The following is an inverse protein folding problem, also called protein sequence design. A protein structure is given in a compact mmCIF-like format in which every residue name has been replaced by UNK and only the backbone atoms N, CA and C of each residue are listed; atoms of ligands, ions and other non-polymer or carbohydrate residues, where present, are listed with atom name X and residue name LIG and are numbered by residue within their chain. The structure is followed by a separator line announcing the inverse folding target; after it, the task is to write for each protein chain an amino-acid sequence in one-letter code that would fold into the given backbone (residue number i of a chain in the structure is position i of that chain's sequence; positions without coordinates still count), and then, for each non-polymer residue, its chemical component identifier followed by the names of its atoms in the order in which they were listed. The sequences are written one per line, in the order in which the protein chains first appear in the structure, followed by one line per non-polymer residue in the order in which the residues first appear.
data_IF_166346327720
#
_entry.id   IF_166346327720
#
_cell.length_a   1.000
_cell.length_b   1.000
_cell.length_c   1.000
_cell.angle_alpha   90.00
_cell.angle_beta   90.00
_cell.angle_gamma   90.00
#
_symmetry.space_group_name_H-M   'P 1'
#
loop_
_entity.id
_entity.type
_entity.pdbx_description
1 polymer ?
#
# COMPACT_ATOMS: atom_id res chain seq x y z
N UNK A 1 10.86 31.34 -0.38
CA UNK A 1 11.12 30.84 -1.41
C UNK A 1 9.94 29.78 -1.92
N UNK A 2 9.53 30.20 -3.13
CA UNK A 2 8.25 29.90 -3.77
C UNK A 2 8.49 28.60 -4.25
N UNK A 3 8.47 27.12 -4.26
CA UNK A 3 8.80 26.23 -5.26
C UNK A 3 7.19 26.03 -5.69
N UNK A 4 7.83 26.10 -6.94
CA UNK A 4 6.57 25.80 -7.91
C UNK A 4 6.74 24.36 -8.33
N UNK A 5 5.64 23.23 -8.26
CA UNK A 5 6.25 21.84 -8.91
C UNK A 5 5.32 21.33 -9.95
N UNK A 6 5.78 20.81 -10.93
CA UNK A 6 4.83 20.52 -12.02
C UNK A 6 4.31 19.14 -11.75
N UNK A 7 3.16 19.50 -10.75
CA UNK A 7 2.07 18.47 -9.96
C UNK A 7 0.97 18.07 -11.44
N UNK A 8 1.78 17.99 -12.57
CA UNK A 8 0.83 16.89 -13.76
C UNK A 8 0.40 15.58 -13.35
N UNK A 9 1.09 15.04 -12.67
CA UNK A 9 1.38 13.76 -11.67
C UNK A 9 1.99 13.64 -9.95
N UNK A 10 1.23 12.94 -9.68
CA UNK A 10 1.77 12.75 -8.05
C UNK A 10 1.92 11.10 -7.81
N UNK A 11 3.10 10.51 -6.85
CA UNK A 11 2.24 9.79 -6.18
C UNK A 11 1.12 8.86 -5.50
N UNK A 12 1.27 7.71 -5.48
CA UNK A 12 0.54 7.61 -4.32
C UNK A 12 0.30 7.93 -2.75
N UNK A 13 1.22 7.92 -2.32
CA UNK A 13 1.98 8.61 -1.29
C UNK A 13 1.90 9.86 -0.95
N UNK A 14 2.25 11.13 -2.22
CA UNK A 14 1.92 11.81 -1.76
C UNK A 14 0.52 12.44 -2.70
N UNK A 15 -0.18 11.61 -2.63
CA UNK A 15 -1.90 12.04 -2.73
C UNK A 15 -2.83 12.20 -1.42
N UNK A 16 -1.71 10.99 -0.77
CA UNK A 16 -2.57 11.11 0.58
C UNK A 16 -3.33 11.94 1.15
N UNK A 17 -4.86 11.49 1.70
CA UNK A 17 -5.53 12.42 2.18
C UNK A 17 -6.39 13.69 1.28
N UNK A 18 -5.34 13.90 -0.17
CA UNK A 18 -6.24 14.33 -1.10
C UNK A 18 -7.71 13.24 -1.83
N UNK A 19 -8.46 14.47 -2.57
CA UNK A 19 -9.79 13.21 -3.12
C UNK A 19 -9.77 14.43 -4.13
N UNK A 20 -10.44 13.72 -5.63
CA UNK A 20 -10.40 13.88 -6.25
C UNK A 20 -11.41 13.88 -7.42
N UNK A 21 -12.42 13.84 -8.34
CA UNK A 21 -13.34 13.42 -9.21
C UNK A 21 -13.20 12.25 -9.63
N UNK A 22 -11.94 12.55 -10.67
CA UNK A 22 -11.28 11.32 -11.25
C UNK A 22 -10.04 11.05 -11.17
N UNK A 23 -9.71 10.15 -11.01
CA UNK A 23 -8.19 9.92 -10.91
C UNK A 23 -7.75 9.15 -12.23
N UNK A 24 -6.62 8.93 -12.66
CA UNK A 24 -6.12 8.18 -13.82
C UNK A 24 -4.63 7.94 -12.63
N UNK A 25 -4.72 6.47 -12.71
CA UNK A 25 -3.59 5.29 -12.21
C UNK A 25 -2.98 4.43 -13.41
N UNK A 26 -1.39 5.08 -13.45
CA UNK A 26 -0.60 4.27 -13.97
C UNK A 26 -0.04 3.09 -13.82
N UNK A 27 -0.40 2.00 -13.70
CA UNK A 27 0.26 1.16 -12.70
C UNK A 27 1.07 -0.12 -13.72
N UNK A 28 2.15 0.17 -14.03
CA UNK A 28 3.47 -0.47 -14.54
C UNK A 28 3.57 -1.60 -13.90
N UNK A 29 3.52 -2.84 -14.26
CA UNK A 29 4.04 -3.88 -13.29
C UNK A 29 5.45 -4.56 -13.56
N UNK A 30 6.50 -3.33 -14.95
CA UNK A 30 7.87 -3.56 -15.01
C UNK A 30 8.50 -3.37 -13.50
N UNK A 31 7.92 -2.20 -12.77
CA UNK A 31 8.93 -1.56 -11.75
C UNK A 31 8.97 -2.05 -10.51
N UNK A 32 10.17 -2.08 -9.66
CA UNK A 32 10.33 -2.86 -8.30
C UNK A 32 9.18 -3.31 -7.62
N UNK A 33 8.74 -4.52 -7.23
CA UNK A 33 7.96 -5.10 -6.89
C UNK A 33 7.38 -4.76 -5.71
N UNK A 34 8.54 -3.69 -4.79
CA UNK A 34 7.71 -3.16 -3.39
C UNK A 34 7.10 -1.64 -3.64
N UNK A 35 6.92 -1.09 -5.22
CA UNK A 35 6.49 -0.06 -5.53
C UNK A 35 4.88 -0.24 -6.16
N UNK A 36 4.57 -1.54 -6.65
CA UNK A 36 3.48 -2.00 -6.91
C UNK A 36 2.81 -3.04 -5.85
N UNK A 37 1.84 -3.04 -4.70
CA UNK A 37 1.32 -3.38 -3.98
C UNK A 37 0.37 -3.00 -3.82
N UNK A 38 -0.18 -3.95 -2.58
CA UNK A 38 -2.37 -3.60 -2.25
C UNK A 38 -2.25 -2.65 -1.57
N UNK A 39 -1.37 -1.53 -1.28
CA UNK A 39 -1.24 -0.25 -0.08
C UNK A 39 -1.26 0.79 -1.69
N UNK A 40 -0.29 0.75 -2.27
CA UNK A 40 -0.11 1.48 -3.51
C UNK A 40 -1.72 1.84 -4.41
N UNK A 41 -2.29 0.24 -4.59
CA UNK A 41 -3.96 0.33 -5.37
C UNK A 41 -4.71 1.13 -4.40
N UNK A 42 -4.83 0.72 -2.98
CA UNK A 42 -5.69 1.17 -2.24
C UNK A 42 -6.03 2.51 -1.92
N UNK A 43 -4.55 3.22 -2.08
CA UNK A 43 -4.42 4.67 -2.10
C UNK A 43 -4.57 5.21 -3.31
N UNK A 44 -4.12 4.82 -4.26
CA UNK A 44 -4.53 5.62 -5.32
C UNK A 44 -6.04 5.80 -5.84
N UNK A 45 -6.64 4.38 -5.65
CA UNK A 45 -8.23 4.23 -5.96
C UNK A 45 -8.88 4.88 -5.33
N UNK A 46 -8.67 4.91 -4.28
CA UNK A 46 -9.93 5.51 -3.13
C UNK A 46 -8.84 7.15 -2.78
N UNK A 47 -8.39 7.71 -4.04
CA UNK A 47 -8.75 9.46 -4.24
C UNK A 47 -9.25 9.43 -4.80
N UNK A 48 -10.46 8.51 -6.08
CA UNK A 48 -11.97 9.04 -6.96
C UNK A 48 -12.73 8.88 -5.73
N UNK A 49 -13.04 10.36 -6.24
CA UNK A 49 -14.52 10.01 -5.86
C UNK A 49 -16.08 9.69 -6.82
N UNK A 50 -15.65 9.97 -8.03
CA UNK A 50 -16.55 9.19 -8.96
C UNK A 50 -15.96 8.04 -9.92
N UNK A 51 -15.01 8.69 -10.54
CA UNK A 51 -14.28 7.61 -11.69
C UNK A 51 -12.99 7.04 -11.42
N UNK A 52 -12.28 6.37 -11.32
CA UNK A 52 -10.81 5.36 -11.13
C UNK A 52 -10.46 4.63 -12.64
N UNK A 53 -9.76 5.18 -13.05
CA UNK A 53 -9.31 4.86 -14.45
C UNK A 53 -7.70 3.67 -14.29
N UNK A 54 -7.85 2.71 -14.07
CA UNK A 54 -6.09 1.90 -14.23
C UNK A 54 -5.96 2.20 -15.59
N UNK A 55 -4.55 2.37 -15.89
CA UNK A 55 -3.77 2.07 -17.20
C UNK A 55 -2.34 0.90 -16.68
N UNK A 56 -2.20 -0.20 -17.28
CA UNK A 56 -1.40 -0.94 -17.39
C UNK A 56 -0.77 -1.94 -18.23
N UNK A 57 0.68 -2.44 -18.20
CA UNK A 57 1.15 -2.80 -19.14
C UNK A 57 0.73 -4.38 -19.57
N UNK A 58 0.31 -4.76 -18.02
CA UNK A 58 -0.10 -6.27 -18.62
C UNK A 58 -1.29 -6.21 -17.18
N UNK A 59 -2.39 -6.67 -17.62
CA UNK A 59 -3.31 -6.77 -16.71
C UNK A 59 -3.88 -7.73 -16.06
N UNK A 60 -3.21 -8.96 -17.01
CA UNK A 60 -2.99 -10.67 -16.37
C UNK A 60 -2.12 -10.71 -15.05
N UNK A 61 -0.87 -10.08 -15.38
CA UNK A 61 -0.21 -9.83 -14.07
C UNK A 61 -0.61 -9.20 -13.01
N UNK A 62 -0.79 -8.08 -13.04
CA UNK A 62 -1.10 -7.29 -12.19
C UNK A 62 -1.96 -7.47 -11.03
N UNK A 63 -3.01 -8.40 -10.85
CA UNK A 63 -3.58 -8.38 -9.55
C UNK A 63 -2.70 -9.36 -8.77
N UNK A 64 -2.27 -10.22 -9.39
CA UNK A 64 -1.09 -11.36 -8.08
C UNK A 64 0.12 -10.07 -8.03
N UNK A 65 0.42 -8.98 -8.36
CA UNK A 65 1.23 -8.22 -8.12
C UNK A 65 0.45 -7.49 -7.20
N UNK A 66 -0.50 -6.79 -7.15
CA UNK A 66 -0.85 -6.07 -6.24
C UNK A 66 -1.35 -7.38 -5.11
N UNK A 67 -1.44 -8.33 -5.19
CA UNK A 67 -2.00 -9.06 -4.05
C UNK A 67 -0.66 -9.21 -3.30
N UNK A 68 0.55 -8.79 -3.23
CA UNK A 68 2.11 -8.69 -2.28
C UNK A 68 1.51 -7.55 -1.32
N UNK A 69 1.92 -8.44 -0.42
CA UNK A 69 2.15 -7.34 1.08
C UNK A 69 3.21 -7.02 1.34
N UNK A 70 3.70 -5.67 1.15
CA UNK A 70 5.02 -5.14 1.35
C UNK A 70 4.55 -4.39 3.02
N UNK A 71 5.11 -4.98 3.88
CA UNK A 71 5.21 -5.19 5.06
C UNK A 71 6.15 -4.22 5.76
N UNK A 72 6.83 -3.32 6.64
CA UNK A 72 7.98 -2.74 7.07
C UNK A 72 7.76 -3.63 8.46
N UNK A 73 8.45 -4.24 9.02
CA UNK A 73 8.64 -4.40 10.84
C UNK A 73 9.05 -3.47 11.32
N UNK A 74 8.20 -3.25 12.24
CA UNK A 74 8.68 -2.41 13.29
C UNK A 74 8.87 -3.32 14.78
N UNK A 75 9.52 -2.32 15.59
CA UNK A 75 10.15 -2.18 17.32
C UNK A 75 9.14 -3.53 17.73
N UNK A 76 8.11 -2.33 17.61
CA UNK A 76 6.82 -2.47 18.62
C UNK A 76 6.17 -3.83 18.32
N UNK A 77 6.34 -4.42 16.80
CA UNK A 77 5.06 -5.86 16.23
C UNK A 77 6.34 -6.97 16.89
N UNK A 78 7.87 -6.74 17.16
CA UNK A 78 8.75 -7.64 17.66
C UNK A 78 8.26 -7.49 19.44
N UNK A 79 7.85 -6.64 20.14
CA UNK A 79 7.59 -6.51 21.90
C UNK A 79 6.20 -7.71 21.62
N UNK A 80 5.10 -7.02 21.03
CA UNK A 80 3.77 -7.79 20.93
C UNK A 80 3.83 -9.18 20.66
N UNK A 81 5.05 -9.84 19.91
CA UNK A 81 4.97 -11.31 19.56
C UNK A 81 5.88 -11.98 20.12
N UNK A 82 6.78 -11.73 21.03
CA UNK A 82 7.08 -11.77 22.81
C UNK A 82 6.16 -12.11 23.60
N UNK A 83 5.19 -11.20 23.85
CA UNK A 83 3.99 -10.67 24.91
C UNK A 83 3.35 -12.00 24.82
N UNK A 84 2.65 -12.21 23.35
CA UNK A 84 1.85 -13.17 23.11
C UNK A 84 2.49 -15.04 23.30
N UNK A 85 3.48 -14.65 22.84
CA UNK A 85 4.17 -16.41 23.36
C UNK A 85 4.40 -16.61 24.77
N UNK A 86 4.47 -15.44 25.67
CA UNK A 86 4.91 -16.22 27.31
C UNK A 86 3.31 -16.38 27.50
N UNK A 87 2.42 -15.62 27.25
CA UNK A 87 1.26 -15.67 27.60
C UNK A 87 0.84 -17.38 26.87
N UNK A 88 1.36 -17.66 26.41
CA UNK A 88 0.83 -19.14 25.34
C UNK A 88 1.08 -19.81 26.68
N UNK A 89 2.53 -19.70 26.89
CA UNK A 89 3.54 -20.95 27.35
C UNK A 89 2.94 -21.05 28.84
N UNK A 90 2.19 -19.92 29.73
CA UNK A 90 1.56 -19.99 31.05
C UNK A 90 0.34 -20.64 31.04
N UNK A 91 -0.48 -20.82 29.78
CA UNK A 91 -1.53 -21.71 29.84
C UNK A 91 -1.20 -23.33 29.30
N UNK A 92 -0.32 -23.31 29.20
CA UNK A 92 0.13 -24.96 28.75
C UNK A 92 0.45 -25.74 29.86
N UNK A 93 1.09 -24.52 31.15
CA UNK A 93 1.44 -25.69 32.49
C UNK A 93 0.22 -25.15 33.52
N UNK A 94 -0.75 -24.95 32.93
CA UNK A 94 -2.21 -24.87 34.00
C UNK A 94 -2.76 -26.10 33.58
N UNK A 95 -2.48 -27.18 33.13
CA UNK A 95 -3.32 -28.15 32.45
C UNK A 95 -2.48 -29.63 33.20
#
# INVERSE_FOLDING_TARGET
MRHFDHGYAVTSHSSQGLTSERVLVNMDTVVHPELINSRFAYVSVSRASHDARIYTNDAASLAGKLSQDVSKSAAVSFGNAQSNSMAQGLALVAR
#
